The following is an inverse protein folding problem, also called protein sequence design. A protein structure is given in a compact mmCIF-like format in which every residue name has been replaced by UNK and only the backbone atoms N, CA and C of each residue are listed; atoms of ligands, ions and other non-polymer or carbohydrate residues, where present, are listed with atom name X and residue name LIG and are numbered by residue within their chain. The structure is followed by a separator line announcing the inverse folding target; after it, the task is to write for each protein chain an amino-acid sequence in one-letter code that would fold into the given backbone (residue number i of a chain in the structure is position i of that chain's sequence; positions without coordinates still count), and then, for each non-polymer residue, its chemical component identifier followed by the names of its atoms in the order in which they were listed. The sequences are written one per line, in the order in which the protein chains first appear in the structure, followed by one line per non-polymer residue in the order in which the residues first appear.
data_IF_484031366926
#
_entry.id   IF_484031366926
#
_cell.length_a   1.000
_cell.length_b   1.000
_cell.length_c   1.000
_cell.angle_alpha   90.00
_cell.angle_beta   90.00
_cell.angle_gamma   90.00
#
_symmetry.space_group_name_H-M   'P 1'
#
loop_
_entity.id
_entity.type
_entity.pdbx_description
1 polymer ?
#
# COMPACT_ATOMS: atom_id res chain seq x y z
N UNK A 1 5.33 5.57 -10.77
CA UNK A 1 4.42 5.66 -10.03
C UNK A 1 4.30 3.75 -10.35
N UNK A 2 4.20 3.27 -9.09
CA UNK A 2 3.92 2.04 -9.24
C UNK A 2 2.49 1.69 -10.05
N UNK A 3 2.49 0.24 -11.25
CA UNK A 3 1.26 0.32 -11.88
C UNK A 3 0.14 -0.17 -11.15
N UNK A 4 -1.04 0.51 -11.03
CA UNK A 4 -1.93 -0.09 -10.91
C UNK A 4 -2.79 -0.63 -12.25
N UNK A 5 -3.97 -1.41 -11.99
CA UNK A 5 -4.56 -1.32 -13.42
C UNK A 5 -5.54 -0.35 -13.74
N UNK A 6 -5.78 0.22 -15.16
CA UNK A 6 -7.09 1.14 -14.85
C UNK A 6 -8.16 1.36 -14.75
N UNK A 7 -8.71 0.91 -14.26
CA UNK A 7 -10.12 0.53 -13.14
C UNK A 7 -9.88 0.96 -11.57
N UNK A 8 -8.74 0.24 -10.75
CA UNK A 8 -8.35 0.87 -9.93
C UNK A 8 -7.56 2.39 -9.71
N UNK A 9 -7.36 2.43 -10.86
CA UNK A 9 -6.61 4.10 -10.91
C UNK A 9 -7.75 5.11 -11.01
N UNK A 10 -8.47 4.88 -12.00
CA UNK A 10 -10.11 5.29 -11.99
C UNK A 10 -10.72 5.67 -10.72
N UNK A 11 -10.99 4.63 -9.96
CA UNK A 11 -11.38 4.66 -8.23
C UNK A 11 -10.72 6.30 -7.74
N UNK A 12 -9.38 5.93 -7.39
CA UNK A 12 -8.34 6.41 -7.18
C UNK A 12 -8.45 7.93 -7.77
N UNK A 13 -8.65 8.08 -8.61
CA UNK A 13 -8.69 9.79 -8.84
C UNK A 13 -10.46 10.34 -8.97
N UNK A 14 -10.89 9.58 -8.75
CA UNK A 14 -12.42 10.27 -8.32
C UNK A 14 -12.18 10.76 -7.11
N UNK A 15 -11.83 9.54 -6.19
CA UNK A 15 -11.16 10.26 -4.29
C UNK A 15 -10.56 11.28 -4.17
N UNK A 16 -9.30 11.57 -5.27
CA UNK A 16 -8.35 12.48 -5.15
C UNK A 16 -9.53 13.85 -5.78
N UNK A 17 -10.28 13.87 -6.29
CA UNK A 17 -11.56 15.13 -7.10
C UNK A 17 -12.12 15.40 -5.93
N UNK A 18 -12.53 14.42 -5.41
CA UNK A 18 -13.52 14.59 -3.73
C UNK A 18 -12.81 15.15 -3.42
N UNK A 19 -11.80 14.74 -2.62
CA UNK A 19 -10.60 15.52 -1.67
C UNK A 19 -10.38 16.71 -2.03
N UNK A 20 -9.96 16.98 -3.07
CA UNK A 20 -9.77 18.40 -3.47
C UNK A 20 -11.03 19.62 -3.31
N UNK A 21 -12.23 18.88 -4.09
CA UNK A 21 -13.79 19.37 -3.82
C UNK A 21 -14.13 20.18 -2.44
N UNK A 22 -13.07 19.06 -1.95
CA UNK A 22 -13.47 19.17 -0.22
C UNK A 22 -12.72 20.45 0.57
N UNK A 23 -11.52 20.66 -0.15
CA UNK A 23 -10.52 21.63 0.16
C UNK A 23 -9.45 21.16 0.81
N UNK A 24 -9.06 19.71 0.31
CA UNK A 24 -7.92 19.06 0.62
C UNK A 24 -6.89 20.17 -0.08
N UNK A 25 -5.66 20.41 0.40
CA UNK A 25 -4.56 20.37 -0.91
C UNK A 25 -3.62 19.06 -0.98
N UNK A 26 -3.74 18.90 -2.15
CA UNK A 26 -3.57 17.73 -2.78
C UNK A 26 -1.87 17.54 -3.45
N UNK A 27 -1.04 16.98 -3.09
CA UNK A 27 0.33 16.60 -3.72
C UNK A 27 0.35 15.54 -3.92
N UNK A 28 1.00 15.38 -5.51
CA UNK A 28 1.30 13.86 -6.21
C UNK A 28 2.40 13.50 -6.47
N UNK A 29 2.61 12.59 -5.85
CA UNK A 29 4.12 11.81 -6.00
C UNK A 29 4.64 10.48 -4.84
N UNK A 30 5.21 10.71 -4.72
CA UNK A 30 6.17 9.84 -2.92
C UNK A 30 6.89 10.86 -2.22
N UNK A 31 7.44 10.53 -1.20
CA UNK A 31 8.45 10.97 -0.67
C UNK A 31 9.71 11.66 -1.72
N UNK A 32 10.39 12.62 -1.76
CA UNK A 32 11.79 13.15 -2.20
C UNK A 32 12.65 12.05 -1.80
N UNK A 33 13.36 12.08 -2.16
CA UNK A 33 14.79 10.99 -1.79
C UNK A 33 14.20 9.30 -1.66
N UNK A 34 12.79 8.66 -1.82
CA UNK A 34 12.65 7.24 -1.34
C UNK A 34 13.28 6.55 -2.79
N UNK A 35 14.35 5.74 -2.44
CA UNK A 35 14.55 4.88 -3.69
C UNK A 35 13.55 3.52 -3.24
N UNK A 36 12.36 3.30 -3.89
CA UNK A 36 11.59 2.56 -4.12
C UNK A 36 12.26 1.21 -4.44
N UNK A 37 12.66 1.09 -5.24
CA UNK A 37 14.07 -0.02 -5.06
C UNK A 37 14.69 -1.39 -4.62
N UNK A 38 15.69 -0.09 -3.91
CA UNK A 38 16.14 -0.48 -2.63
C UNK A 38 15.34 -0.81 -1.62
N UNK A 39 13.94 -0.15 -1.24
CA UNK A 39 12.94 -0.18 -0.43
C UNK A 39 12.01 -1.45 -0.38
N UNK A 40 12.41 -2.15 -1.94
CA UNK A 40 11.51 -3.59 -2.04
C UNK A 40 12.40 -4.35 -1.71
N UNK A 41 13.64 -4.13 -2.32
CA UNK A 41 14.85 -5.34 -2.03
C UNK A 41 14.90 -5.55 -0.40
N UNK A 42 14.90 -4.49 0.21
CA UNK A 42 15.03 -4.67 2.04
C UNK A 42 14.13 -4.87 2.57
N UNK A 43 12.54 -4.71 2.73
CA UNK A 43 11.25 -5.28 2.75
C UNK A 43 11.67 -6.89 2.62
N UNK A 44 11.81 -7.50 1.18
CA UNK A 44 11.88 -8.80 0.56
C UNK A 44 13.11 -9.56 1.45
N UNK A 45 14.14 -8.76 1.74
CA UNK A 45 14.97 -9.09 2.53
C UNK A 45 15.05 -9.63 4.15
N UNK A 46 13.90 -8.79 4.70
CA UNK A 46 14.14 -8.68 6.24
C UNK A 46 12.37 -9.57 6.43
N UNK A 47 11.36 -9.76 5.30
CA UNK A 47 10.65 -10.56 5.29
C UNK A 47 10.99 -12.19 5.49
N UNK A 48 11.96 -12.00 4.30
CA UNK A 48 12.34 -13.57 3.90
C UNK A 48 12.99 -14.22 5.45
N UNK A 49 13.73 -12.96 5.83
CA UNK A 49 14.79 -13.90 7.02
C UNK A 49 14.12 -13.88 8.10
N UNK A 50 12.78 -13.27 8.30
CA UNK A 50 12.04 -13.40 9.26
C UNK A 50 11.03 -14.56 9.48
N UNK A 51 10.50 -14.77 8.61
CA UNK A 51 9.55 -16.49 8.03
C UNK A 51 10.54 -17.28 7.77
N UNK A 52 12.21 -17.62 7.50
CA UNK A 52 12.28 -18.46 6.96
C UNK A 52 13.65 -18.41 8.02
N UNK A 53 13.47 -17.99 9.23
CA UNK A 53 14.33 -17.75 10.66
C UNK A 53 15.27 -18.57 10.74
N UNK A 54 14.59 -20.01 11.24
CA UNK A 54 15.60 -21.85 10.97
C UNK A 54 16.55 -22.13 9.74
N UNK A 55 16.42 -21.38 8.84
CA UNK A 55 16.61 -22.04 7.50
C UNK A 55 17.63 -20.61 6.72
N UNK A 56 17.71 -19.73 7.40
CA UNK A 56 18.64 -19.02 6.39
C UNK A 56 20.28 -18.43 7.14
N UNK A 57 20.86 -18.87 6.47
CA UNK A 57 22.35 -18.67 6.91
C UNK A 57 22.68 -17.00 5.78
N UNK A 58 22.32 -16.01 5.96
CA UNK A 58 22.63 -14.95 5.75
C UNK A 58 23.65 -13.87 6.42
N UNK A 59 24.71 -13.10 6.07
CA UNK A 59 25.86 -12.58 6.96
C UNK A 59 25.32 -11.81 7.82
N UNK A 60 24.85 -11.88 9.16
CA UNK A 60 24.78 -10.81 10.13
C UNK A 60 24.99 -9.42 9.94
N UNK A 61 26.09 -9.04 9.18
CA UNK A 61 26.47 -7.74 8.25
C UNK A 61 25.22 -7.26 7.47
N UNK A 62 25.04 -8.35 6.53
CA UNK A 62 23.58 -8.13 5.77
C UNK A 62 22.29 -7.62 6.25
N UNK A 63 22.14 -8.24 7.20
CA UNK A 63 20.80 -7.95 8.53
C UNK A 63 20.67 -6.38 8.80
N UNK A 64 21.99 -6.53 9.43
CA UNK A 64 22.47 -4.53 10.30
C UNK A 64 22.24 -3.45 9.02
N UNK A 65 22.81 -3.77 7.55
CA UNK A 65 22.85 -3.02 6.55
C UNK A 65 21.22 -3.11 6.31
N UNK A 66 20.02 -4.04 6.40
CA UNK A 66 18.88 -3.84 5.68
C UNK A 66 18.02 -3.01 6.90
N UNK A 67 19.09 -3.43 8.17
CA UNK A 67 18.17 -2.31 9.82
C UNK A 67 18.88 -0.88 9.38
N UNK A 68 19.73 -0.61 9.05
CA UNK A 68 19.91 0.85 8.73
C UNK A 68 19.11 1.46 7.97
N UNK A 69 19.13 0.82 6.21
CA UNK A 69 18.36 1.51 5.58
C UNK A 69 17.47 1.67 6.04
N UNK A 70 16.52 0.65 7.04
CA UNK A 70 14.92 0.95 7.27
C UNK A 70 14.90 1.83 8.22
N UNK A 71 16.19 2.25 9.26
CA UNK A 71 15.86 3.48 9.87
C UNK A 71 16.29 4.46 8.98
N UNK A 72 16.69 4.78 7.65
CA UNK A 72 16.72 5.81 7.25
C UNK A 72 15.60 6.16 6.26
N UNK A 73 14.74 5.32 5.79
CA UNK A 73 13.56 4.84 5.41
C UNK A 73 12.61 5.49 6.76
N UNK A 74 12.68 5.35 7.53
CA UNK A 74 12.03 5.84 8.57
C UNK A 74 12.26 7.20 8.85
N UNK A 75 13.43 8.06 8.85
CA UNK A 75 13.62 9.31 8.77
C UNK A 75 13.59 10.41 7.68
N UNK A 76 12.96 9.58 6.36
CA UNK A 76 12.58 10.61 5.83
C UNK A 76 11.21 10.37 5.88
N UNK A 77 10.51 9.29 6.14
CA UNK A 77 9.01 9.64 6.38
C UNK A 77 8.82 10.29 7.48
N UNK A 78 9.26 10.75 8.62
CA UNK A 78 9.35 11.63 9.86
C UNK A 78 9.27 12.79 9.05
N UNK A 79 10.47 12.92 7.97
CA UNK A 79 10.53 14.22 7.27
C UNK A 79 9.16 14.52 6.11
N UNK A 80 8.77 13.48 5.76
CA UNK A 80 7.49 14.18 4.44
C UNK A 80 6.58 14.25 5.89
N UNK A 81 6.32 14.18 6.43
CA UNK A 81 4.97 13.83 7.79
C UNK A 81 5.06 15.51 8.47
N UNK A 82 6.26 16.34 8.29
CA UNK A 82 6.66 17.42 8.82
C UNK A 82 5.71 18.53 8.08
N UNK A 83 5.23 18.31 6.70
CA UNK A 83 4.62 19.23 5.43
C UNK A 83 2.93 18.19 5.25
N UNK A 84 3.13 17.40 5.51
CA UNK A 84 1.74 16.18 5.08
C UNK A 84 1.12 15.73 6.66
N UNK A 85 -0.32 15.55 6.38
CA UNK A 85 -0.84 14.93 7.60
C UNK A 85 -1.12 13.69 7.14
N UNK A 86 -1.27 12.91 5.94
CA UNK A 86 -1.43 11.28 5.64
C UNK A 86 -0.92 11.73 4.10
N UNK A 87 -0.29 10.15 3.55
CA UNK A 87 -0.13 9.90 2.59
C UNK A 87 -1.14 8.88 1.90
N UNK A 88 -1.73 9.23 0.72
CA UNK A 88 -2.65 7.80 0.67
C UNK A 88 -2.03 7.08 -0.90
N UNK A 89 -2.19 5.61 -0.43
CA UNK A 89 -1.31 4.82 -1.59
C UNK A 89 -2.48 3.87 -1.88
N UNK A 90 -2.30 3.03 -3.04
CA UNK A 90 -3.03 1.50 -3.01
C UNK A 90 -2.72 0.81 -2.07
N UNK A 91 -3.77 -0.23 -1.93
CA UNK A 91 -3.86 -1.17 -1.03
C UNK A 91 -2.82 -2.37 -1.72
N UNK A 92 -3.60 -2.22 -3.34
CA UNK A 92 -2.61 -3.27 -4.60
C UNK A 92 -3.04 -2.71 -5.78
N UNK A 93 -2.05 -3.51 -6.52
CA UNK A 93 -2.39 -2.91 -7.89
C UNK A 93 -3.25 -2.87 -8.92
N UNK A 94 -4.50 -4.15 -8.33
CA UNK A 94 -6.21 -4.67 -8.83
C UNK A 94 -6.61 -4.70 -8.05
N UNK A 95 -7.76 -4.82 -8.75
CA UNK A 95 -9.29 -5.29 -7.66
C UNK A 95 -9.04 -6.87 -7.03
N UNK A 96 -10.27 -7.15 -6.54
CA UNK A 96 -9.68 -8.58 -6.26
C UNK A 96 -10.14 -9.64 -7.79
N UNK A 97 -9.36 -10.69 -8.30
CA UNK A 97 -8.77 -11.41 -9.09
C UNK A 97 -9.34 -12.85 -8.82
N UNK A 98 -10.20 -13.94 -10.11
CA UNK A 98 -9.92 -15.16 -9.87
C UNK A 98 -8.79 -15.97 -8.92
N UNK A 99 -9.58 -17.02 -8.14
CA UNK A 99 -8.33 -17.58 -7.41
C UNK A 99 -7.64 -18.58 -8.42
N UNK A 100 -6.26 -18.60 -7.97
CA UNK A 100 -4.87 -19.18 -8.36
C UNK A 100 -5.17 -20.21 -7.76
N UNK A 101 -5.13 -21.97 -7.78
CA UNK A 101 -4.58 -22.67 -6.71
C UNK A 101 -3.34 -23.52 -7.71
N UNK A 102 -2.76 -22.86 -8.12
CA UNK A 102 -1.18 -23.77 -8.87
C UNK A 102 -0.41 -23.87 -8.07
N UNK A 103 0.32 -24.52 -7.65
CA UNK A 103 1.10 -25.14 -6.98
C UNK A 103 2.85 -25.19 -7.92
N UNK A 104 3.66 -25.17 -7.29
CA UNK A 104 4.13 -23.76 -6.22
C UNK A 104 3.59 -22.40 -6.11
N UNK A 105 3.11 -22.15 -5.20
CA UNK A 105 2.61 -20.51 -4.85
C UNK A 105 3.73 -19.43 -5.83
N UNK A 106 5.25 -20.00 -5.82
CA UNK A 106 5.95 -19.11 -6.33
C UNK A 106 5.67 -19.14 -8.01
N UNK A 107 5.49 -20.05 -8.79
CA UNK A 107 4.57 -20.21 -10.21
C UNK A 107 3.41 -19.39 -10.76
N UNK A 108 2.43 -19.21 -9.63
CA UNK A 108 1.65 -18.16 -9.78
C UNK A 108 1.93 -16.67 -10.27
N UNK A 109 0.57 -16.22 -11.36
CA UNK A 109 1.12 -14.85 -11.70
C UNK A 109 -0.26 -14.39 -11.31
N UNK A 110 -0.29 -12.63 -11.39
CA UNK A 110 -1.18 -11.47 -11.76
C UNK A 110 -1.03 -10.49 -12.77
N UNK A 111 -2.07 -10.24 -13.55
CA UNK A 111 -2.22 -9.49 -14.61
C UNK A 111 -1.98 -7.94 -14.01
N UNK A 112 -1.13 -7.58 -14.63
CA UNK A 112 -0.90 -6.00 -14.57
C UNK A 112 -0.93 -5.15 -15.71
N UNK A 113 -1.09 -3.74 -15.67
CA UNK A 113 -0.91 -2.93 -16.46
C UNK A 113 0.17 -3.72 -17.83
N UNK A 114 1.75 -4.12 -17.33
CA UNK A 114 3.00 -4.04 -17.83
C UNK A 114 2.64 -5.86 -18.55
N UNK A 115 1.25 -6.61 -18.46
CA UNK A 115 1.72 -7.74 -18.43
C UNK A 115 1.42 -8.80 -17.23
N UNK A 116 1.40 -10.17 -17.73
CA UNK A 116 1.72 -10.96 -16.75
C UNK A 116 2.93 -11.28 -15.55
N UNK A 117 2.83 -10.75 -14.17
CA UNK A 117 3.97 -10.49 -13.36
C UNK A 117 3.58 -11.62 -12.31
N UNK A 118 4.94 -12.40 -11.35
CA UNK A 118 4.66 -12.85 -10.49
C UNK A 118 4.80 -12.11 -9.29
N UNK A 119 3.08 -13.15 -8.98
CA UNK A 119 2.44 -12.64 -7.86
C UNK A 119 3.02 -12.25 -6.65
N UNK A 120 3.70 -13.13 -5.89
CA UNK A 120 4.14 -12.96 -4.89
C UNK A 120 5.57 -11.63 -4.24
N UNK A 121 5.58 -10.94 -6.04
CA UNK A 121 6.37 -9.56 -6.14
C UNK A 121 5.36 -8.39 -6.05
N UNK A 122 4.16 -8.99 -7.12
CA UNK A 122 3.59 -7.65 -7.23
C UNK A 122 2.05 -7.39 -5.83
N UNK A 123 1.64 -8.42 -5.20
CA UNK A 123 0.72 -8.63 -4.14
C UNK A 123 0.86 -7.38 -3.38
N UNK A 124 2.33 -7.98 -2.36
CA UNK A 124 3.28 -6.99 -1.82
C UNK A 124 3.40 -5.94 -1.66
N UNK A 125 3.61 -5.38 -2.66
CA UNK A 125 4.32 -3.90 -3.30
C UNK A 125 3.77 -2.60 -2.54
N UNK A 126 2.88 -2.16 -2.38
CA UNK A 126 2.32 -0.94 -1.83
C UNK A 126 2.32 -1.17 -0.45
N UNK A 127 1.86 -2.33 0.38
CA UNK A 127 2.06 -2.41 1.80
C UNK A 127 3.65 -2.14 2.15
N UNK A 128 4.69 -2.84 1.70
CA UNK A 128 5.37 -2.10 2.12
C UNK A 128 6.01 -1.28 2.70
N UNK A 129 5.46 0.12 1.75
CA UNK A 129 5.74 1.39 2.05
C UNK A 129 5.37 1.52 3.88
N UNK A 130 4.76 1.30 4.26
CA UNK A 130 4.28 1.64 5.84
C UNK A 130 5.23 0.36 6.47
N UNK A 131 4.73 -1.00 6.17
CA UNK A 131 5.25 -1.71 6.73
C UNK A 131 6.98 -2.23 6.99
N UNK A 132 7.56 -1.48 6.38
CA UNK A 132 9.11 -1.48 5.89
C UNK A 132 9.72 -0.80 6.90
N UNK A 133 8.92 0.98 7.14
CA UNK A 133 9.29 1.86 8.01
C UNK A 133 8.60 1.77 9.05
N UNK A 134 7.18 0.61 9.77
CA UNK A 134 6.51 0.47 10.80
C UNK A 134 5.53 2.00 11.00
N UNK A 135 5.48 2.40 9.91
CA UNK A 135 4.32 3.50 10.45
C UNK A 135 2.95 3.09 10.57
N UNK A 136 2.39 4.33 10.91
CA UNK A 136 0.90 3.75 10.76
C UNK A 136 0.03 3.72 9.43
N UNK A 137 -0.87 2.56 9.30
CA UNK A 137 -1.72 2.43 7.80
C UNK A 137 -3.35 1.96 8.45
N UNK A 138 -3.98 2.57 8.18
CA UNK A 138 -5.47 2.12 7.82
C UNK A 138 -5.72 2.36 6.45
N UNK A 139 -6.94 1.57 6.22
CA UNK A 139 -7.63 0.74 4.88
C UNK A 139 -9.39 1.45 5.18
N UNK A 140 -9.86 1.92 3.73
CA UNK A 140 -10.42 2.35 4.22
C UNK A 140 -10.93 2.15 2.33
N UNK A 141 -12.43 1.62 2.49
CA UNK A 141 -13.35 1.81 1.00
C UNK A 141 -13.32 2.81 0.34
N UNK A 142 -13.14 3.15 -1.02
CA UNK A 142 -13.25 4.05 -1.78
C UNK A 142 -14.08 4.06 -3.25
N UNK A 143 -15.07 3.11 -3.42
CA UNK A 143 -15.57 2.72 -4.23
C UNK A 143 -15.55 1.25 -4.95
N UNK A 144 -16.32 0.95 -6.08
CA UNK A 144 -16.34 -0.16 -6.73
C UNK A 144 -15.53 0.79 -7.79
N UNK A 145 -14.78 -0.37 -9.28
CA UNK A 145 -14.51 -0.55 -10.32
C UNK A 145 -15.90 -0.89 -11.32
N UNK A 146 -15.79 -0.22 -12.71
CA UNK A 146 -16.99 -0.41 -13.17
C UNK A 146 -17.53 -2.09 -13.53
N UNK A 147 -16.68 -3.44 -13.08
CA UNK A 147 -17.47 -4.21 -12.51
C UNK A 147 -17.89 -4.71 -11.16
N UNK A 148 -17.64 -3.78 -10.41
CA UNK A 148 -18.73 -3.97 -9.15
C UNK A 148 -17.28 -4.09 -8.24
N UNK A 149 -16.85 -4.62 -8.40
CA UNK A 149 -15.57 -5.19 -7.40
C UNK A 149 -14.94 -3.68 -6.62
N UNK A 150 -15.08 -3.85 -5.06
CA UNK A 150 -14.59 -3.10 -4.25
C UNK A 150 -12.87 -2.83 -4.23
N UNK A 151 -13.01 -1.23 -4.00
CA UNK A 151 -11.10 -1.01 -4.52
C UNK A 151 -11.12 0.01 -3.01
N UNK A 152 -9.81 -0.22 -2.06
CA UNK A 152 -9.76 -0.18 -0.87
C UNK A 152 -8.27 1.23 -1.11
N UNK A 153 -8.33 2.25 -0.06
CA UNK A 153 -6.90 3.21 -0.18
C UNK A 153 -6.34 2.90 1.01
N UNK A 154 -4.80 2.92 1.00
CA UNK A 154 -3.95 2.85 2.63
C UNK A 154 -4.10 4.30 3.32
N UNK A 155 -4.35 4.85 4.22
CA UNK A 155 -3.58 5.94 4.17
C UNK A 155 -2.73 5.59 5.41
N UNK A 156 -1.72 6.18 5.16
CA UNK A 156 -0.32 6.87 5.85
C UNK A 156 -0.47 7.58 6.79
N UNK A 157 0.29 7.94 8.36
CA UNK A 157 0.05 8.85 9.11
C UNK A 157 1.73 8.67 9.77
N UNK A 158 1.78 9.59 9.84
CA UNK A 158 3.17 9.95 10.79
C UNK A 158 3.29 8.36 12.34
N UNK A 159 4.56 8.46 12.22
CA UNK A 159 5.00 7.42 13.16
C UNK A 159 3.85 7.68 14.80
N UNK A 160 3.65 6.51 14.69
CA UNK A 160 2.69 6.87 16.61
C UNK A 160 1.27 7.37 16.54
N UNK A 161 1.16 8.26 15.37
CA UNK A 161 -0.16 8.88 14.99
C UNK A 161 -1.27 7.74 14.33
N UNK A 162 -1.62 6.57 14.75
CA UNK A 162 -2.72 5.88 14.24
C UNK A 162 -3.66 6.47 14.09
N UNK A 163 -4.61 7.12 15.59
CA UNK A 163 -5.66 8.01 15.61
C UNK A 163 -5.84 9.04 14.26
N UNK A 164 -4.45 9.63 13.42
CA UNK A 164 -4.21 10.54 12.53
C UNK A 164 -5.10 9.88 11.07
N UNK A 165 -4.62 8.20 11.12
CA UNK A 165 -4.85 7.99 9.95
C UNK A 165 -6.31 7.27 9.95
N UNK A 166 -6.52 6.70 11.12
CA UNK A 166 -8.58 6.42 11.82
C UNK A 166 -9.26 7.78 11.03
N UNK A 167 -9.09 8.70 11.69
CA UNK A 167 -9.78 9.97 11.59
C UNK A 167 -9.87 10.26 10.14
N UNK A 168 -8.63 10.04 9.36
CA UNK A 168 -9.19 10.48 7.76
C UNK A 168 -9.88 10.06 7.59
N UNK A 169 -10.01 8.56 7.49
CA UNK A 169 -10.70 7.14 6.89
C UNK A 169 -12.22 7.61 7.45
N UNK A 170 -12.59 7.49 8.67
CA UNK A 170 -13.58 8.69 8.50
C UNK A 170 -14.51 9.76 7.79
N UNK A 171 -13.85 10.56 8.20
CA UNK A 171 -14.00 12.39 7.60
C UNK A 171 -13.97 11.47 5.93
N UNK A 172 -13.32 10.24 5.17
CA UNK A 172 -13.13 10.20 4.18
C UNK A 172 -14.51 9.59 3.68
N UNK A 173 -14.96 9.18 4.65
CA UNK A 173 -16.29 7.62 4.38
C UNK A 173 -17.36 8.94 4.04
N UNK A 174 -17.47 10.02 5.37
CA UNK A 174 -18.58 11.18 5.11
C UNK A 174 -18.56 11.55 3.79
N UNK A 175 -17.28 11.77 3.01
CA UNK A 175 -17.61 12.33 1.33
C UNK A 175 -17.71 11.34 0.39
N UNK A 176 -17.25 10.29 0.90
CA UNK A 176 -17.83 9.01 -0.55
C UNK A 176 -18.35 7.70 -0.12
N UNK A 177 -18.89 8.44 0.98
CA UNK A 177 -19.81 6.92 0.90
C UNK A 177 -19.86 5.71 1.84
N UNK A 178 -18.65 5.61 2.32
CA UNK A 178 -17.47 4.81 3.57
C UNK A 178 -17.88 2.97 2.70
N UNK A 179 -18.34 2.31 3.62
CA UNK A 179 -18.27 0.73 3.63
C UNK A 179 -19.66 0.43 2.87
N UNK A 180 -19.88 -0.29 2.29
CA UNK A 180 -21.47 -0.85 1.75
C UNK A 180 -21.42 -2.19 1.47
N UNK A 181 -21.97 -3.00 2.24
CA UNK A 181 -22.29 -4.46 2.49
C UNK A 181 -22.36 -4.73 1.20
N UNK A 182 -21.79 -6.12 0.25
CA UNK A 182 -22.36 -7.10 -0.39
C UNK A 182 -24.10 -6.95 -0.58
N UNK A 183 -24.45 -6.87 -1.53
CA UNK A 183 -26.05 -6.89 -2.06
C UNK A 183 -26.79 -8.44 -1.32
N UNK A 184 -25.88 -9.61 -1.02
CA UNK A 184 -26.45 -10.61 -0.37
C UNK A 184 -26.39 -10.73 0.96
N UNK A 185 -25.92 -9.49 1.69
CA UNK A 185 -26.00 -9.29 3.30
C UNK A 185 -26.47 -7.92 3.43
N UNK A 186 -26.94 -6.91 2.53
CA UNK A 186 -27.55 -6.11 2.60
C UNK A 186 -29.18 -6.14 3.19
N UNK A 187 -29.07 -6.70 4.62
CA UNK A 187 -30.61 -6.47 5.38
C UNK A 187 -31.11 -5.06 5.40
#
# INVERSE_FOLDING_TARGET
MAPVTADVAAVYERTVSELERAGSTVTRGLPAGLDVPAQLETFSFLLTAMVNAQNVVDPHIRWLQASQHRLAVRALWQSYFESHDVLLLPTTITAAFPHDHSEPIGKRTIDTPEGKRPYLQQVPYWITFASLAGIPATVAPVGLTRDGLPVGIQILAPMWEDATSIEFAALLAERIGGFTPPPQFAS
#
